data_IF_794541832966
#
_entry.id   IF_794541832966
#
_cell.length_a   1.000
_cell.length_b   1.000
_cell.length_c   1.000
_cell.angle_alpha   90.00
_cell.angle_beta   90.00
_cell.angle_gamma   90.00
#
_symmetry.space_group_name_H-M   'P 1'
#
loop_
_entity.id
_entity.type
_entity.pdbx_description
1 polymer ?
#
# COMPACT_ATOMS: atom_id res chain seq x y z
N UNK A 1 12.43 13.07 -8.19
CA UNK A 1 13.06 11.95 -7.46
C UNK A 1 12.44 10.48 -8.03
N UNK A 2 13.65 9.78 -8.09
CA UNK A 2 13.18 8.30 -9.04
C UNK A 2 13.32 7.35 -8.07
N UNK A 3 13.15 7.30 -6.75
CA UNK A 3 13.06 6.34 -5.49
C UNK A 3 11.63 5.84 -5.20
N UNK A 4 10.63 7.27 -5.22
CA UNK A 4 9.41 7.50 -4.49
C UNK A 4 8.30 7.08 -5.64
N UNK A 5 8.92 7.26 -6.97
CA UNK A 5 8.18 6.23 -8.43
C UNK A 5 8.26 5.00 -7.88
N UNK A 6 9.77 4.28 -8.04
CA UNK A 6 9.54 2.91 -7.24
C UNK A 6 9.16 2.30 -6.71
N UNK A 7 8.95 3.22 -5.29
CA UNK A 7 8.36 2.42 -4.30
C UNK A 7 6.59 2.06 -4.32
N UNK A 8 6.56 3.67 -5.08
CA UNK A 8 4.96 3.32 -5.61
C UNK A 8 4.58 2.15 -6.47
N UNK A 9 5.52 2.19 -7.35
CA UNK A 9 5.16 1.25 -8.22
C UNK A 9 5.34 -0.63 -7.49
N UNK A 10 6.54 -0.58 -6.91
CA UNK A 10 6.67 -2.03 -6.07
C UNK A 10 5.34 -1.97 -4.97
N UNK A 11 4.79 -1.02 -4.61
CA UNK A 11 3.70 -1.45 -3.32
C UNK A 11 2.55 -1.25 -4.19
N UNK A 12 2.04 -1.24 -5.65
CA UNK A 12 1.09 -1.22 -6.10
C UNK A 12 1.29 -2.81 -6.20
N UNK A 13 2.17 -3.24 -7.00
CA UNK A 13 2.67 -4.77 -6.95
C UNK A 13 2.44 -5.71 -6.25
N UNK A 14 3.04 -5.51 -5.08
CA UNK A 14 2.95 -6.30 -3.81
C UNK A 14 0.95 -6.16 -3.51
N UNK A 15 0.66 -5.33 -3.54
CA UNK A 15 -0.71 -5.40 -3.23
C UNK A 15 -1.65 -6.07 -4.40
N UNK A 16 -1.57 -6.35 -5.34
CA UNK A 16 -1.95 -7.07 -6.29
C UNK A 16 -1.84 -8.64 -6.33
N UNK A 17 -0.25 -8.29 -6.23
CA UNK A 17 -0.11 -9.91 -6.07
C UNK A 17 -0.78 -10.91 -4.93
N UNK A 18 -1.38 -9.84 -3.73
CA UNK A 18 -1.83 -10.05 -2.65
C UNK A 18 -3.48 -10.53 -3.21
N UNK A 19 -3.82 -9.60 -4.09
CA UNK A 19 -5.45 -9.15 -4.47
C UNK A 19 -6.05 -8.55 -3.09
N UNK A 20 -4.89 -7.74 -2.83
CA UNK A 20 -5.56 -6.16 -1.97
C UNK A 20 -5.96 -5.51 -2.78
N UNK A 21 -7.20 -4.68 -3.15
CA UNK A 21 -7.52 -3.65 -3.78
C UNK A 21 -7.20 -2.27 -3.07
N UNK A 22 -7.10 -1.21 -3.86
CA UNK A 22 -6.88 -0.21 -2.94
C UNK A 22 -8.05 0.26 -2.12
N UNK A 23 -9.69 0.15 -2.70
CA UNK A 23 -10.67 0.37 -2.10
C UNK A 23 -10.62 -0.27 -0.55
N UNK A 24 -9.69 -1.08 -0.27
CA UNK A 24 -10.07 -2.02 0.93
C UNK A 24 -8.76 -1.65 2.02
N UNK A 25 -7.71 -0.56 1.31
CA UNK A 25 -6.91 -0.43 2.32
C UNK A 25 -7.32 0.84 3.22
N UNK A 26 -8.66 1.82 3.44
CA UNK A 26 -8.98 2.52 4.32
C UNK A 26 -9.20 1.85 5.43
N UNK A 27 -9.57 0.51 5.31
CA UNK A 27 -10.13 -0.35 6.70
C UNK A 27 -8.93 -0.28 7.41
N UNK A 28 -7.75 -0.29 6.99
CA UNK A 28 -6.33 -0.77 7.64
C UNK A 28 -5.69 0.41 7.82
N UNK A 29 -5.61 1.38 7.39
CA UNK A 29 -4.53 2.63 7.88
C UNK A 29 -5.81 3.77 7.32
N UNK A 30 -5.26 5.02 7.99
CA UNK A 30 -6.01 5.95 8.28
C UNK A 30 -6.30 7.18 7.34
N UNK A 31 -6.50 6.27 6.03
CA UNK A 31 -6.23 7.38 5.02
C UNK A 31 -7.61 6.91 3.90
N UNK A 32 -8.01 7.79 3.36
CA UNK A 32 -9.58 7.55 2.88
C UNK A 32 -9.30 7.07 1.41
N UNK A 33 -9.78 6.02 0.94
CA UNK A 33 -9.94 5.32 -0.35
C UNK A 33 -9.17 6.39 -1.83
N UNK A 34 -10.51 7.98 -1.89
CA UNK A 34 -9.59 8.86 -2.43
C UNK A 34 -8.21 8.99 -2.22
N UNK A 35 -7.41 9.08 -1.32
CA UNK A 35 -6.32 9.54 -0.97
C UNK A 35 -5.47 8.22 -1.77
N UNK A 36 -5.76 6.89 -0.84
CA UNK A 36 -5.21 5.59 -1.60
C UNK A 36 -4.91 5.83 -2.84
N UNK A 37 -5.91 6.01 -3.63
CA UNK A 37 -6.12 5.74 -4.98
C UNK A 37 -4.91 6.96 -5.85
N UNK A 38 -4.86 8.36 -5.20
CA UNK A 38 -4.58 9.51 -5.74
C UNK A 38 -2.60 9.13 -5.14
N UNK A 39 -2.70 8.57 -4.94
CA UNK A 39 -0.96 8.39 -4.29
C UNK A 39 -0.82 7.40 -5.04
N UNK A 40 -1.26 5.81 -4.86
CA UNK A 40 -1.32 4.77 -5.40
C UNK A 40 -0.87 5.25 -7.37
N UNK A 41 -1.88 5.60 -7.93
CA UNK A 41 -2.09 5.75 -9.06
C UNK A 41 -1.31 7.00 -9.27
N UNK A 42 0.19 8.01 -8.68
CA UNK A 42 0.81 8.73 -9.01
C UNK A 42 0.06 10.01 -9.30
N UNK A 43 -0.73 10.48 -9.08
CA UNK A 43 -1.62 11.40 -9.52
C UNK A 43 -1.16 12.50 -8.00
N UNK A 44 -0.65 12.11 -6.91
CA UNK A 44 -0.01 12.88 -6.11
C UNK A 44 1.30 12.34 -5.32
N UNK A 45 2.02 13.24 -5.15
CA UNK A 45 3.26 12.46 -5.00
C UNK A 45 2.94 11.71 -3.78
N UNK A 46 3.74 10.52 -3.70
CA UNK A 46 3.60 9.51 -2.30
C UNK A 46 4.26 9.93 -1.19
N UNK A 47 3.63 10.53 0.11
CA UNK A 47 4.39 10.94 1.27
C UNK A 47 5.11 9.40 1.82
N UNK A 48 5.72 9.37 2.71
CA UNK A 48 6.81 8.39 3.29
C UNK A 48 5.29 8.05 4.30
N UNK A 49 5.00 8.81 5.18
CA UNK A 49 4.16 8.11 5.87
C UNK A 49 2.91 7.09 5.30
N UNK A 50 2.73 7.81 4.07
CA UNK A 50 1.71 7.13 3.54
C UNK A 50 2.47 5.55 2.90
N UNK A 51 3.51 5.56 2.58
CA UNK A 51 4.07 4.25 2.15
C UNK A 51 4.62 3.21 3.29
N UNK A 52 5.23 4.01 4.70
CA UNK A 52 5.33 2.96 5.88
C UNK A 52 3.95 2.37 6.05
N UNK A 53 2.45 3.20 6.06
CA UNK A 53 1.16 2.92 6.53
C UNK A 53 1.48 1.69 5.09
N UNK A 54 1.46 1.54 4.10
CA UNK A 54 1.07 0.56 3.01
C UNK A 54 2.36 -0.84 3.58
N UNK A 55 3.28 -0.41 3.74
CA UNK A 55 4.29 -0.95 4.03
C UNK A 55 3.91 -2.31 5.37
N UNK A 56 3.10 -1.87 6.60
CA UNK A 56 2.94 -2.47 7.23
C UNK A 56 1.87 -2.83 7.21
N UNK A 57 0.57 -2.82 6.22
CA UNK A 57 -0.57 -3.68 5.94
C UNK A 57 0.00 -5.01 5.36
N UNK A 58 1.17 -4.59 4.08
CA UNK A 58 1.68 -6.33 3.79
C UNK A 58 2.23 -6.95 4.56
N UNK A 59 2.96 -6.51 5.64
CA UNK A 59 4.15 -7.01 6.43
C UNK A 59 2.97 -7.53 7.40
N UNK A 60 1.80 -7.20 7.81
CA UNK A 60 0.79 -7.67 8.42
C UNK A 60 0.06 -9.36 7.40
N UNK A 61 -0.10 -8.40 6.52
CA UNK A 61 -0.90 -9.69 5.87
C UNK A 61 -0.15 -11.07 6.14
N UNK A 62 1.04 -10.64 5.51
CA UNK A 62 2.20 -11.74 5.49
C UNK A 62 2.27 -12.86 6.36
N UNK A 63 2.59 -11.79 7.77
CA UNK A 63 2.56 -12.50 8.80
C UNK A 63 1.48 -13.61 8.91
N UNK A 64 0.02 -13.05 8.92
CA UNK A 64 -0.85 -13.38 9.23
C UNK A 64 -1.01 -15.10 8.66
N UNK A 65 -0.75 -15.05 7.21
CA UNK A 65 -0.74 -16.04 6.04
C UNK A 65 0.26 -17.29 7.00
N UNK A 66 1.48 -16.54 7.52
CA UNK A 66 2.17 -17.25 7.23
C UNK A 66 2.27 -18.15 9.19
N UNK A 67 1.40 -16.96 9.88
CA UNK A 67 1.56 -17.81 11.19
C UNK A 67 0.04 -19.05 11.48
N UNK A 68 -0.14 -19.16 9.85
CA UNK A 68 -1.17 -20.21 9.75
C UNK A 68 -0.83 -21.82 10.16
N UNK A 69 -1.21 -22.65 10.92
CA UNK A 69 -0.33 -23.72 11.42
C UNK A 69 -0.49 -24.70 10.12
#
# INVERSE_FOLDING_TARGET
MRGRERTRQRLRAELHRRNIRINQLPEYIPYSGKTCYNYLSGNVAMSQDFANAVQRVLDEWDNKRSARP
#
